data_IF_908783429383
#
_entry.id   IF_908783429383
#
_cell.length_a   1.000
_cell.length_b   1.000
_cell.length_c   1.000
_cell.angle_alpha   90.00
_cell.angle_beta   90.00
_cell.angle_gamma   90.00
#
_symmetry.space_group_name_H-M   'P 1'
#
loop_
_entity.id
_entity.type
_entity.pdbx_description
1 polymer ?
#
# COMPACT_ATOMS: atom_id res chain seq x y z
N UNK A 1 64.02 68.01 -35.53
CA UNK A 1 63.96 66.62 -35.72
C UNK A 1 62.68 66.23 -34.31
N UNK A 2 61.92 66.39 -35.34
CA UNK A 2 60.86 65.95 -34.31
C UNK A 2 60.34 64.82 -34.34
N UNK A 3 60.59 63.78 -33.02
CA UNK A 3 59.69 62.58 -32.83
C UNK A 3 58.37 62.27 -32.09
N UNK A 4 57.84 61.95 -33.25
CA UNK A 4 56.44 61.92 -32.76
C UNK A 4 56.25 60.28 -31.77
N UNK A 5 55.77 60.30 -31.00
CA UNK A 5 55.72 59.23 -29.93
C UNK A 5 54.18 59.05 -30.25
N UNK A 6 53.94 57.51 -30.40
CA UNK A 6 51.89 57.23 -31.18
C UNK A 6 51.86 56.27 -29.19
N UNK A 7 50.53 57.06 -28.85
CA UNK A 7 50.50 56.33 -27.92
C UNK A 7 49.47 55.24 -28.40
N UNK A 8 49.79 53.50 -28.07
CA UNK A 8 48.50 52.71 -28.45
C UNK A 8 47.85 52.33 -27.61
N UNK A 9 47.92 52.79 -26.48
CA UNK A 9 47.37 52.44 -25.43
C UNK A 9 46.03 53.17 -24.83
N UNK A 10 44.72 53.26 -25.83
CA UNK A 10 43.82 54.02 -25.08
C UNK A 10 43.20 53.13 -23.98
N UNK A 11 43.65 53.56 -22.96
CA UNK A 11 42.81 53.29 -21.75
C UNK A 11 41.18 53.12 -21.69
N UNK A 12 40.48 52.47 -21.32
CA UNK A 12 39.02 51.62 -21.62
C UNK A 12 38.53 53.24 -20.49
N UNK A 13 37.71 54.16 -21.12
CA UNK A 13 37.28 55.08 -19.76
C UNK A 13 36.16 53.76 -19.27
N UNK A 14 36.00 53.57 -18.24
CA UNK A 14 34.77 53.60 -17.73
C UNK A 14 33.95 54.44 -17.93
N UNK A 15 32.80 53.96 -19.05
CA UNK A 15 32.07 55.00 -19.00
C UNK A 15 30.73 54.14 -17.81
N UNK A 16 30.97 54.70 -16.38
CA UNK A 16 30.24 55.00 -14.94
C UNK A 16 29.06 55.98 -15.53
N UNK A 17 28.01 55.23 -16.05
CA UNK A 17 26.72 56.04 -16.44
C UNK A 17 26.21 55.63 -15.04
N UNK A 18 26.48 57.04 -14.42
CA UNK A 18 25.53 57.26 -13.45
C UNK A 18 23.91 57.25 -13.46
N UNK A 19 23.04 56.29 -13.13
CA UNK A 19 22.03 55.89 -13.63
C UNK A 19 20.68 57.14 -13.04
N UNK A 20 20.64 57.94 -14.27
CA UNK A 20 20.25 59.55 -13.49
C UNK A 20 18.52 58.96 -13.40
N UNK A 21 18.06 58.47 -12.43
CA UNK A 21 16.74 58.36 -11.86
C UNK A 21 15.61 59.07 -11.84
N UNK A 22 16.22 60.49 -12.35
CA UNK A 22 15.28 61.84 -12.67
C UNK A 22 15.38 61.72 -14.21
N UNK A 23 16.04 61.68 -14.89
CA UNK A 23 16.05 61.12 -16.22
C UNK A 23 14.90 59.99 -16.97
N UNK A 24 15.05 59.16 -16.52
CA UNK A 24 14.39 57.68 -16.54
C UNK A 24 13.38 58.00 -15.59
N UNK A 25 12.95 58.56 -14.82
CA UNK A 25 11.66 58.95 -14.40
C UNK A 25 10.55 59.86 -15.50
N UNK A 26 11.15 61.06 -15.53
CA UNK A 26 10.80 61.88 -17.18
C UNK A 26 10.10 61.17 -18.22
N UNK A 27 11.73 60.66 -19.00
CA UNK A 27 11.04 59.75 -19.81
C UNK A 27 10.37 58.55 -19.40
N UNK A 28 10.18 58.04 -18.63
CA UNK A 28 9.48 57.36 -18.28
C UNK A 28 7.33 57.90 -18.08
N UNK A 29 7.52 59.20 -17.62
CA UNK A 29 6.41 60.04 -17.10
C UNK A 29 5.98 59.90 -18.41
N UNK A 30 6.67 60.70 -19.55
CA UNK A 30 6.60 61.18 -21.10
C UNK A 30 5.70 60.16 -21.76
N UNK A 31 6.37 58.64 -21.80
CA UNK A 31 5.29 57.30 -22.36
C UNK A 31 4.82 56.78 -21.37
N UNK A 32 3.91 57.69 -19.96
CA UNK A 32 2.82 57.57 -19.56
C UNK A 32 1.43 56.47 -20.36
N UNK A 33 1.00 57.17 -21.44
CA UNK A 33 0.36 56.79 -22.27
C UNK A 33 0.25 54.97 -22.80
N UNK A 34 1.52 54.80 -23.38
CA UNK A 34 2.38 53.70 -23.34
C UNK A 34 1.83 52.73 -22.34
N UNK A 35 2.62 52.90 -21.03
CA UNK A 35 2.22 52.31 -19.58
C UNK A 35 0.48 51.76 -19.62
N UNK A 36 0.05 52.93 -19.80
CA UNK A 36 -1.67 52.86 -19.42
C UNK A 36 -2.04 51.56 -20.15
N UNK A 37 -2.04 51.91 -22.20
CA UNK A 37 -1.88 50.64 -23.16
C UNK A 37 -1.62 49.32 -22.28
N UNK A 38 -0.37 49.05 -22.18
CA UNK A 38 0.58 47.76 -21.62
C UNK A 38 -0.24 47.44 -20.11
N UNK A 39 -0.94 48.69 -19.10
CA UNK A 39 -1.57 47.83 -18.46
C UNK A 39 -3.13 47.36 -18.29
N UNK A 40 -3.84 48.09 -19.60
CA UNK A 40 -5.07 47.78 -20.00
C UNK A 40 -4.68 46.41 -20.42
N UNK A 41 -3.91 46.44 -21.68
CA UNK A 41 -3.88 44.81 -22.42
C UNK A 41 -3.16 43.94 -21.03
N UNK A 42 -2.99 44.20 -20.37
CA UNK A 42 -2.52 43.09 -19.15
C UNK A 42 -3.51 42.69 -18.41
N UNK A 43 -4.15 43.93 -18.21
CA UNK A 43 -5.70 43.12 -16.97
C UNK A 43 -6.63 42.61 -18.05
N UNK A 44 -6.71 43.22 -19.34
CA UNK A 44 -7.67 42.24 -20.49
C UNK A 44 -7.44 40.49 -20.30
N UNK A 45 -6.17 40.95 -20.60
CA UNK A 45 -5.42 39.25 -21.03
C UNK A 45 -5.12 38.69 -19.37
N UNK A 46 -4.97 38.91 -18.21
CA UNK A 46 -5.46 38.81 -17.11
C UNK A 46 -7.04 38.03 -16.28
N UNK A 47 -7.94 39.10 -16.45
CA UNK A 47 -9.43 38.85 -16.97
C UNK A 47 -9.35 37.56 -17.87
N UNK A 48 -9.23 37.52 -19.14
CA UNK A 48 -9.85 36.41 -19.60
C UNK A 48 -9.14 35.05 -18.86
N UNK A 49 -7.81 35.03 -18.93
CA UNK A 49 -7.05 34.00 -18.11
C UNK A 49 -7.85 33.72 -17.03
N UNK A 50 -8.07 34.40 -15.86
CA UNK A 50 -8.85 34.14 -14.87
C UNK A 50 -10.29 33.41 -15.24
N UNK A 51 -10.66 33.82 -16.02
CA UNK A 51 -12.41 33.61 -16.69
C UNK A 51 -12.17 32.32 -17.29
N UNK A 52 -11.41 31.90 -18.08
CA UNK A 52 -11.14 30.74 -18.94
C UNK A 52 -10.58 29.82 -18.34
N UNK A 53 -9.28 30.27 -17.00
CA UNK A 53 -9.09 28.73 -16.45
C UNK A 53 -9.94 28.40 -15.39
N UNK A 54 -9.79 27.01 -15.24
CA UNK A 54 -10.26 25.98 -14.56
C UNK A 54 -10.11 26.25 -12.90
N UNK A 55 -10.67 26.38 -11.80
CA UNK A 55 -10.54 26.33 -10.58
C UNK A 55 -9.82 24.97 -10.15
N UNK A 56 -8.57 25.01 -9.83
CA UNK A 56 -8.03 24.33 -9.01
C UNK A 56 -7.94 23.77 -7.89
N UNK A 57 -8.59 23.13 -6.45
CA UNK A 57 -8.78 22.57 -5.08
C UNK A 57 -8.04 22.10 -4.72
N UNK A 58 -6.94 22.01 -3.82
CA UNK A 58 -6.19 20.96 -3.07
C UNK A 58 -7.09 21.00 -2.19
N UNK A 59 -7.12 19.45 -1.50
CA UNK A 59 -8.16 18.90 -0.96
C UNK A 59 -7.44 17.52 0.11
N UNK A 60 -7.23 18.08 1.24
CA UNK A 60 -5.76 17.10 2.33
C UNK A 60 -7.05 16.68 2.89
N UNK A 61 -6.83 14.97 3.05
CA UNK A 61 -6.78 14.45 4.93
C UNK A 61 -5.68 13.95 5.29
N UNK A 62 -5.56 13.95 6.36
CA UNK A 62 -4.28 13.34 7.68
C UNK A 62 -4.88 12.03 7.85
N UNK A 63 -3.87 10.99 8.28
CA UNK A 63 -4.48 9.72 8.80
C UNK A 63 -3.06 9.52 9.55
N UNK A 64 -3.82 9.22 11.17
CA UNK A 64 -2.59 8.09 11.74
C UNK A 64 -2.80 7.34 12.29
N UNK A 65 -1.30 6.41 11.63
CA UNK A 65 -1.49 5.25 11.73
C UNK A 65 -0.62 4.90 13.28
N UNK A 66 -1.23 4.25 13.95
CA UNK A 66 -1.58 4.24 15.18
C UNK A 66 -0.72 3.19 15.37
N UNK A 67 0.23 3.13 15.87
CA UNK A 67 1.15 1.90 16.07
C UNK A 67 1.11 1.09 17.45
N UNK A 68 0.24 -0.16 17.61
CA UNK A 68 -0.16 -0.93 18.46
C UNK A 68 1.09 -1.31 20.01
N UNK A 69 2.71 -0.88 19.49
CA UNK A 69 3.71 -0.94 19.92
C UNK A 69 3.53 -0.40 21.81
N UNK A 70 2.23 -0.05 21.90
CA UNK A 70 2.57 0.94 23.75
C UNK A 70 1.51 0.18 24.25
N UNK A 71 0.79 -1.22 23.57
CA UNK A 71 0.50 -1.36 24.59
C UNK A 71 1.21 -2.63 25.53
N UNK A 72 1.19 -2.12 26.69
CA UNK A 72 1.82 -2.62 27.95
C UNK A 72 2.52 -4.24 27.53
N UNK A 73 3.83 -4.41 27.14
CA UNK A 73 4.33 -5.77 27.24
C UNK A 73 4.05 -6.55 28.48
N UNK A 74 2.95 -7.47 28.33
CA UNK A 74 3.13 -8.17 28.91
C UNK A 74 4.15 -9.48 28.41
N UNK A 75 5.09 -9.44 29.27
CA UNK A 75 6.32 -10.64 28.79
C UNK A 75 6.12 -11.71 28.93
N UNK A 76 4.81 -12.38 28.97
CA UNK A 76 4.32 -13.49 28.35
C UNK A 76 4.06 -13.65 26.90
N UNK A 77 3.70 -12.46 26.08
CA UNK A 77 3.27 -12.55 24.99
C UNK A 77 4.20 -12.19 24.20
N UNK A 78 5.01 -11.41 24.40
CA UNK A 78 6.76 -10.78 23.70
C UNK A 78 7.26 -12.79 23.25
N UNK A 79 7.58 -13.12 24.33
CA UNK A 79 7.83 -14.60 23.97
C UNK A 79 6.73 -15.70 23.24
N UNK A 80 5.51 -14.85 22.51
CA UNK A 80 5.18 -16.10 22.01
C UNK A 80 5.09 -15.26 20.28
N UNK A 81 5.78 -14.19 20.43
CA UNK A 81 6.00 -13.35 18.97
C UNK A 81 4.66 -12.73 18.13
N UNK A 82 3.44 -12.96 19.07
CA UNK A 82 2.44 -12.45 18.72
C UNK A 82 1.75 -11.40 18.48
N UNK A 83 3.33 -10.46 18.60
CA UNK A 83 3.25 -8.68 18.87
C UNK A 83 3.60 -8.63 17.08
N UNK A 84 2.42 -7.90 16.50
CA UNK A 84 2.21 -7.55 15.50
C UNK A 84 3.79 -6.31 15.13
N UNK A 85 4.55 -6.42 14.10
CA UNK A 85 5.16 -5.54 13.65
C UNK A 85 4.98 -4.39 13.31
N UNK A 86 5.55 -3.09 13.92
CA UNK A 86 5.27 -1.44 13.60
C UNK A 86 4.73 -1.30 12.49
N UNK A 87 3.66 -0.69 12.40
CA UNK A 87 3.31 -0.77 10.61
C UNK A 87 4.15 0.13 10.12
N UNK A 88 4.75 0.22 9.37
CA UNK A 88 5.91 1.23 8.30
C UNK A 88 4.50 2.29 7.49
N UNK A 89 4.68 3.60 8.13
CA UNK A 89 3.82 4.36 7.11
C UNK A 89 4.44 4.05 5.31
N UNK A 90 5.00 4.29 5.45
CA UNK A 90 5.86 4.36 3.97
C UNK A 90 5.33 2.38 3.15
N UNK A 91 5.03 1.63 4.01
CA UNK A 91 4.24 0.13 2.82
C UNK A 91 2.40 0.68 3.45
N UNK A 92 1.99 1.53 4.16
CA UNK A 92 0.53 2.00 4.22
C UNK A 92 0.10 2.52 2.97
N UNK A 93 1.13 3.49 2.78
CA UNK A 93 1.41 4.37 1.59
C UNK A 93 1.20 3.83 0.55
N UNK A 94 2.12 2.30 0.22
CA UNK A 94 1.88 1.93 -0.93
C UNK A 94 0.59 0.68 -1.03
N UNK A 95 -0.03 0.67 -0.30
CA UNK A 95 -1.35 -0.10 0.17
C UNK A 95 -2.59 1.07 -0.82
N UNK A 96 -2.56 2.13 0.03
CA UNK A 96 -3.73 3.08 -0.52
C UNK A 96 -3.26 3.53 -2.21
N UNK A 97 -1.96 3.95 -2.40
CA UNK A 97 -2.01 4.06 -3.67
C UNK A 97 -1.86 3.33 -4.83
N UNK A 98 -2.27 1.90 -4.24
CA UNK A 98 -2.77 0.67 -5.35
C UNK A 98 -2.79 0.87 -6.23
N UNK A 99 -3.07 0.18 -7.32
CA UNK A 99 -4.12 0.03 -8.62
C UNK A 99 -5.42 -0.97 -7.86
N UNK A 100 -5.40 -1.49 -7.23
CA UNK A 100 -6.65 -2.46 -6.39
C UNK A 100 -7.63 -1.08 -5.57
N UNK A 101 -6.85 -0.24 -4.67
CA UNK A 101 -7.29 0.58 -3.95
C UNK A 101 -8.07 1.48 -4.96
N UNK A 102 -6.91 2.38 -5.55
CA UNK A 102 -7.81 3.27 -6.60
C UNK A 102 -8.89 2.70 -7.70
N UNK A 103 -8.48 1.65 -7.85
CA UNK A 103 -9.38 0.88 -9.05
C UNK A 103 -11.03 1.05 -8.22
N UNK A 104 -10.96 0.32 -6.71
CA UNK A 104 -12.26 0.36 -5.96
C UNK A 104 -13.04 1.74 -6.01
N UNK A 105 -12.43 3.07 -5.90
CA UNK A 105 -12.41 4.29 -5.45
C UNK A 105 -13.25 4.88 -6.52
N UNK A 106 -12.66 4.32 -7.77
CA UNK A 106 -12.90 4.66 -8.93
C UNK A 106 -14.41 4.22 -9.57
N UNK A 107 -14.50 3.17 -8.85
CA UNK A 107 -15.48 2.21 -9.15
C UNK A 107 -16.66 2.52 -8.94
N UNK A 108 -16.64 2.82 -7.44
CA UNK A 108 -17.75 3.13 -6.28
C UNK A 108 -18.23 4.33 -6.42
N UNK A 109 -17.24 5.65 -6.87
CA UNK A 109 -17.60 6.73 -6.94
C UNK A 109 -18.16 7.10 -8.30
N UNK A 110 -17.83 5.94 -9.05
CA UNK A 110 -18.29 5.90 -11.00
C UNK A 110 -17.40 7.47 -11.78
N UNK A 111 -16.38 7.07 -11.14
CA UNK A 111 -15.27 8.73 -11.27
C UNK A 111 -14.73 8.46 -13.16
N UNK A 112 -15.18 7.76 -13.93
CA UNK A 112 -15.08 7.57 -15.08
C UNK A 112 -16.29 8.25 -16.27
N UNK A 113 -17.12 8.37 -15.23
CA UNK A 113 -18.77 9.40 -15.57
C UNK A 113 -18.00 10.56 -15.20
N UNK A 114 -17.94 11.75 -16.66
CA UNK A 114 -18.16 13.12 -15.89
C UNK A 114 -19.38 14.01 -16.28
N UNK A 115 -20.17 14.48 -15.78
CA UNK A 115 -20.86 15.74 -16.12
C UNK A 115 -21.04 17.17 -16.02
N UNK A 116 -21.03 17.58 -17.17
CA UNK A 116 -20.67 18.94 -17.88
C UNK A 116 -21.34 19.50 -17.91
N UNK A 117 -22.05 20.95 -17.17
CA UNK A 117 -23.09 21.79 -17.91
C UNK A 117 -22.19 23.26 -19.08
N UNK A 118 -22.81 23.18 -20.11
CA UNK A 118 -22.22 24.37 -20.67
C UNK A 118 -22.87 25.54 -20.32
N UNK A 119 -21.73 26.00 -19.95
CA UNK A 119 -21.72 28.23 -19.28
C UNK A 119 -22.27 29.07 -20.22
N UNK A 120 -22.58 30.25 -19.70
CA UNK A 120 -23.22 31.40 -20.79
C UNK A 120 -21.71 31.43 -22.28
N UNK A 121 -20.39 31.44 -21.32
CA UNK A 121 -19.10 31.60 -22.26
C UNK A 121 -18.69 30.57 -23.23
N UNK A 122 -19.74 29.44 -24.05
CA UNK A 122 -19.27 28.66 -24.26
C UNK A 122 -18.63 27.38 -23.56
N UNK A 123 -18.31 27.69 -22.03
CA UNK A 123 -16.86 26.56 -21.83
C UNK A 123 -17.56 25.74 -20.80
N UNK A 124 -17.26 24.30 -20.82
CA UNK A 124 -17.84 23.52 -19.85
C UNK A 124 -17.19 23.13 -18.44
N UNK A 125 -18.75 23.01 -17.43
CA UNK A 125 -18.04 23.20 -16.02
C UNK A 125 -18.60 22.18 -15.57
N UNK A 126 -18.03 21.03 -15.01
CA UNK A 126 -18.10 19.36 -14.09
C UNK A 126 -19.43 20.74 -13.09
N UNK A 127 -20.39 19.40 -12.80
CA UNK A 127 -21.27 19.63 -12.12
C UNK A 127 -21.68 18.36 -11.04
N UNK A 128 -20.48 17.49 -11.09
CA UNK A 128 -20.53 16.53 -10.14
C UNK A 128 -20.97 16.62 -8.43
N UNK A 129 -21.62 17.79 -7.99
CA UNK A 129 -21.53 18.07 -6.61
C UNK A 129 -23.54 18.36 -6.69
N UNK A 130 -24.01 18.96 -7.99
CA UNK A 130 -25.01 19.37 -8.20
C UNK A 130 -25.69 18.52 -9.14
N UNK A 131 -25.03 17.39 -9.48
CA UNK A 131 -25.35 16.65 -11.19
C UNK A 131 -27.10 16.48 -11.02
N UNK A 132 -27.97 16.67 -11.91
CA UNK A 132 -29.42 16.61 -11.73
C UNK A 132 -29.97 15.03 -11.91
N UNK A 133 -28.95 14.22 -12.65
CA UNK A 133 -29.04 12.60 -13.02
C UNK A 133 -27.72 11.51 -12.86
N UNK A 134 -27.88 10.37 -12.28
CA UNK A 134 -27.08 9.46 -12.26
C UNK A 134 -27.00 8.69 -13.06
N UNK A 135 -26.45 8.46 -13.70
CA UNK A 135 -25.80 7.29 -14.84
C UNK A 135 -25.88 6.12 -14.21
N UNK A 136 -26.45 4.60 -14.47
CA UNK A 136 -26.04 3.93 -14.20
C UNK A 136 -25.99 2.95 -14.85
N UNK A 137 -24.81 1.47 -14.81
CA UNK A 137 -24.83 0.87 -15.83
C UNK A 137 -25.35 -0.53 -15.65
N UNK A 138 -26.06 -0.90 -16.00
CA UNK A 138 -26.56 -2.02 -15.67
C UNK A 138 -25.97 -3.54 -16.07
N UNK A 139 -25.90 -3.51 -17.18
CA UNK A 139 -24.72 -4.33 -17.50
C UNK A 139 -23.79 -3.82 -19.20
N UNK A 140 -22.48 -4.33 -18.63
CA UNK A 140 -21.56 -4.06 -19.89
C UNK A 140 -22.05 -4.40 -21.00
N UNK A 141 -21.97 -3.57 -22.72
CA UNK A 141 -21.46 -4.20 -23.85
C UNK A 141 -20.39 -5.28 -23.92
N UNK A 142 -20.83 -5.84 -24.86
CA UNK A 142 -19.45 -7.05 -25.50
C UNK A 142 -18.24 -6.35 -25.69
N UNK A 143 -18.43 -5.09 -25.94
CA UNK A 143 -17.37 -4.37 -26.46
C UNK A 143 -17.08 -2.77 -25.52
N UNK A 144 -17.47 -3.08 -24.40
CA UNK A 144 -17.20 -1.59 -23.48
C UNK A 144 -15.75 -1.51 -23.27
N UNK A 145 -15.21 -0.78 -24.22
CA UNK A 145 -14.29 0.02 -24.07
C UNK A 145 -14.64 1.38 -24.73
N UNK A 146 -14.92 2.54 -23.63
CA UNK A 146 -15.46 3.43 -24.49
C UNK A 146 -14.02 4.46 -25.07
N UNK A 147 -14.23 4.48 -26.60
CA UNK A 147 -13.52 5.07 -27.02
C UNK A 147 -13.32 6.41 -26.35
N UNK A 148 -11.73 7.08 -26.16
CA UNK A 148 -11.50 8.57 -25.46
C UNK A 148 -12.79 9.54 -25.84
N UNK A 149 -13.39 9.91 -24.71
CA UNK A 149 -14.72 10.63 -24.70
C UNK A 149 -16.05 10.18 -25.20
N UNK A 150 -16.49 9.48 -25.49
CA UNK A 150 -17.26 9.09 -26.03
C UNK A 150 -18.60 9.68 -24.95
N UNK A 151 -19.79 11.02 -25.90
CA UNK A 151 -20.39 11.79 -25.09
C UNK A 151 -21.50 11.83 -25.68
N UNK A 152 -22.18 11.80 -24.69
CA UNK A 152 -24.01 11.84 -24.66
C UNK A 152 -24.61 13.57 -24.19
N UNK A 153 -25.69 14.25 -24.92
CA UNK A 153 -25.90 15.11 -24.81
C UNK A 153 -27.03 15.37 -24.06
N UNK A 154 -27.76 15.11 -23.11
CA UNK A 154 -29.17 14.91 -22.31
C UNK A 154 -29.57 16.21 -22.09
N UNK A 155 -30.86 16.53 -22.45
CA UNK A 155 -31.76 18.09 -22.74
C UNK A 155 -32.93 17.72 -21.54
N UNK A 156 -32.76 18.07 -19.98
CA UNK A 156 -33.95 17.63 -19.73
C UNK A 156 -35.00 18.46 -19.75
N UNK A 157 -36.17 18.08 -20.14
CA UNK A 157 -37.69 18.27 -20.66
C UNK A 157 -38.36 18.34 -19.56
N UNK A 158 -38.37 18.01 -18.92
CA UNK A 158 -39.57 17.73 -17.15
C UNK A 158 -38.91 16.33 -16.28
N UNK A 159 -39.77 16.13 -15.39
CA UNK A 159 -39.62 15.57 -14.07
C UNK A 159 -39.40 13.95 -14.82
N UNK A 160 -39.92 13.49 -15.75
CA UNK A 160 -40.60 12.50 -16.30
C UNK A 160 -39.71 12.22 -17.63
N UNK A 161 -39.15 12.89 -18.21
CA UNK A 161 -38.81 13.01 -19.84
C UNK A 161 -37.73 13.64 -20.13
N UNK A 162 -36.52 13.10 -21.09
CA UNK A 162 -35.56 13.88 -21.53
C UNK A 162 -34.86 13.68 -22.68
N UNK A 163 -34.03 13.97 -23.36
CA UNK A 163 -34.10 14.62 -24.90
C UNK A 163 -32.76 13.88 -24.66
N UNK A 164 -32.01 12.48 -25.42
CA UNK A 164 -31.22 12.16 -25.65
C UNK A 164 -30.31 12.86 -26.61
N UNK A 165 -28.98 13.03 -27.19
CA UNK A 165 -28.22 13.15 -28.58
C UNK A 165 -26.79 12.12 -28.19
N UNK A 166 -26.40 11.15 -28.99
CA UNK A 166 -25.50 10.74 -29.18
C UNK A 166 -24.78 11.57 -30.03
N UNK A 167 -23.42 11.49 -29.83
CA UNK A 167 -22.91 11.94 -31.20
C UNK A 167 -23.28 11.71 -32.60
N UNK A 168 -23.11 12.45 -33.40
CA UNK A 168 -23.96 11.51 -34.19
C UNK A 168 -25.43 11.59 -34.70
N UNK A 169 -26.06 11.06 -33.61
CA UNK A 169 -27.72 10.59 -34.04
C UNK A 169 -28.43 11.56 -33.74
N UNK A 170 -29.80 11.49 -34.14
CA UNK A 170 -30.99 12.75 -34.12
C UNK A 170 -31.42 12.05 -32.31
N UNK A 171 -31.88 13.25 -32.15
CA UNK A 171 -32.86 13.80 -30.93
C UNK A 171 -33.59 12.28 -30.39
N UNK A 172 -33.47 11.38 -28.99
CA UNK A 172 -34.71 10.71 -29.07
C UNK A 172 -35.05 11.20 -27.64
N UNK A 173 -36.52 10.69 -27.34
CA UNK A 173 -36.89 11.45 -26.23
C UNK A 173 -37.35 10.16 -25.31
N UNK A 174 -36.82 10.10 -23.83
CA UNK A 174 -36.70 8.94 -23.54
C UNK A 174 -37.38 9.33 -21.91
N UNK A 175 -37.72 8.57 -21.39
CA UNK A 175 -38.42 8.25 -19.81
C UNK A 175 -37.00 7.95 -18.59
N UNK A 176 -37.18 9.24 -17.64
CA UNK A 176 -36.28 8.56 -16.54
C UNK A 176 -36.47 7.30 -15.85
N UNK A 177 -35.56 6.54 -15.43
CA UNK A 177 -35.82 5.33 -14.84
C UNK A 177 -35.87 4.17 -15.81
N UNK A 178 -36.15 4.03 -16.80
CA UNK A 178 -36.55 3.36 -18.14
C UNK A 178 -34.88 2.61 -18.66
N UNK A 179 -34.77 1.20 -18.81
CA UNK A 179 -33.77 0.69 -19.22
C UNK A 179 -33.19 0.76 -20.82
N UNK A 180 -32.36 1.03 -20.77
CA UNK A 180 -31.72 1.63 -22.52
C UNK A 180 -30.34 0.95 -22.74
N UNK A 181 -30.49 0.41 -23.83
CA UNK A 181 -29.42 -0.46 -24.14
C UNK A 181 -28.94 0.29 -25.92
N UNK A 182 -27.58 0.42 -25.63
CA UNK A 182 -26.79 1.33 -26.85
C UNK A 182 -26.01 0.89 -26.81
N UNK A 183 -24.43 1.05 -27.50
CA UNK A 183 -23.18 0.54 -27.73
C UNK A 183 -22.28 0.39 -26.33
N UNK A 184 -22.58 0.98 -25.75
CA UNK A 184 -21.60 0.43 -24.39
C UNK A 184 -22.85 -0.51 -23.06
N UNK A 185 -23.63 -0.69 -23.70
CA UNK A 185 -24.65 -1.92 -22.93
C UNK A 185 -25.48 -1.49 -22.80
N UNK A 186 -26.46 -2.05 -21.11
CA UNK A 186 -27.62 -1.58 -20.29
C UNK A 186 -27.31 -0.37 -19.80
N UNK A 187 -28.00 0.79 -19.78
CA UNK A 187 -28.23 1.44 -18.34
C UNK A 187 -29.12 1.79 -18.31
N UNK A 188 -28.88 3.21 -17.47
CA UNK A 188 -30.34 3.70 -16.64
C UNK A 188 -30.30 4.98 -16.49
N UNK A 189 -30.78 6.03 -16.27
CA UNK A 189 -30.54 7.43 -15.72
C UNK A 189 -31.35 7.45 -14.46
N UNK A 190 -31.00 7.89 -13.16
CA UNK A 190 -31.51 7.87 -11.88
C UNK A 190 -31.73 9.34 -11.98
N UNK A 191 -32.74 9.74 -11.56
CA UNK A 191 -33.16 11.51 -11.17
C UNK A 191 -32.45 11.56 -9.78
N UNK A 192 -31.53 12.98 -9.60
CA UNK A 192 -31.44 13.06 -8.23
C UNK A 192 -32.25 14.67 -7.82
N UNK A 193 -32.38 14.34 -6.41
CA UNK A 193 -33.18 16.06 -5.93
C UNK A 193 -32.63 17.29 -6.47
N UNK A 194 -31.87 17.54 -7.38
CA UNK A 194 -31.39 18.92 -8.36
C UNK A 194 -32.31 18.79 -9.39
N UNK A 195 -32.67 17.96 -10.06
CA UNK A 195 -33.41 17.37 -11.50
C UNK A 195 -34.34 19.13 -11.86
N UNK A 196 -34.68 19.38 -10.72
CA UNK A 196 -35.84 20.80 -11.41
C UNK A 196 -35.02 21.91 -11.24
N UNK A 197 -33.48 22.31 -10.93
CA UNK A 197 -33.18 23.41 -11.29
C UNK A 197 -32.08 23.41 -12.78
N UNK A 198 -32.35 22.05 -13.46
CA UNK A 198 -32.13 22.03 -14.62
C UNK A 198 -32.92 21.45 -16.11
N UNK A 199 -34.21 21.64 -15.70
CA UNK A 199 -35.10 21.19 -16.32
C UNK A 199 -34.91 22.67 -17.64
N UNK A 200 -35.14 22.37 -18.88
CA UNK A 200 -34.36 23.51 -19.51
C UNK A 200 -32.75 23.28 -20.01
N UNK A 201 -32.41 22.63 -19.57
CA UNK A 201 -30.80 22.85 -19.89
C UNK A 201 -30.13 21.10 -20.01
N UNK A 202 -29.00 21.78 -21.16
CA UNK A 202 -28.72 20.62 -21.39
C UNK A 202 -27.25 19.82 -20.65
N UNK A 203 -27.03 18.83 -20.28
CA UNK A 203 -25.75 18.44 -19.82
C UNK A 203 -25.44 17.84 -20.50
N UNK A 204 -23.49 17.71 -21.11
CA UNK A 204 -23.00 16.74 -21.19
C UNK A 204 -22.44 15.56 -20.09
N UNK A 205 -22.80 14.26 -20.84
CA UNK A 205 -21.99 13.03 -20.22
C UNK A 205 -21.37 12.89 -20.88
N UNK A 206 -19.84 12.58 -20.22
CA UNK A 206 -18.68 11.58 -21.24
C UNK A 206 -18.21 10.66 -20.04
N UNK A 207 -18.67 9.63 -21.19
CA UNK A 207 -17.90 8.15 -20.31
C UNK A 207 -16.28 7.64 -20.95
N UNK A 208 -15.43 7.87 -19.90
CA UNK A 208 -14.15 7.60 -19.95
C UNK A 208 -13.75 6.02 -19.92
N UNK A 209 -12.51 6.09 -20.18
CA UNK A 209 -12.46 4.73 -20.16
C UNK A 209 -11.75 4.16 -18.37
N UNK A 210 -12.50 3.18 -17.55
CA UNK A 210 -11.99 3.24 -16.54
C UNK A 210 -10.80 2.87 -16.23
N UNK A 211 -9.97 2.02 -16.51
CA UNK A 211 -8.80 1.97 -16.46
C UNK A 211 -7.70 3.25 -16.54
N UNK A 212 -7.87 4.16 -17.87
CA UNK A 212 -7.02 5.37 -17.48
C UNK A 212 -7.73 6.09 -16.84
N UNK A 213 -8.38 6.13 -16.13
CA UNK A 213 -9.18 6.83 -15.20
C UNK A 213 -8.69 6.55 -13.67
N UNK A 214 -8.20 5.70 -13.83
CA UNK A 214 -7.70 4.87 -12.36
C UNK A 214 -6.08 5.39 -12.48
N UNK A 215 -5.59 5.07 -13.33
CA UNK A 215 -4.02 5.69 -13.86
C UNK A 215 -4.06 7.18 -13.43
N UNK A 216 -4.82 8.02 -13.61
CA UNK A 216 -4.88 9.24 -13.77
C UNK A 216 -5.31 9.77 -12.53
N UNK A 217 -6.16 9.34 -11.70
CA UNK A 217 -6.34 9.22 -10.13
C UNK A 217 -5.41 8.68 -9.57
N UNK A 218 -4.61 7.68 -9.65
CA UNK A 218 -3.36 6.62 -9.12
C UNK A 218 -2.37 8.29 -9.20
N UNK A 219 -2.38 9.28 -10.41
CA UNK A 219 -1.16 9.83 -10.54
C UNK A 219 -1.35 11.30 -9.49
N UNK A 220 -2.76 11.66 -9.60
CA UNK A 220 -3.08 12.50 -8.61
C UNK A 220 -3.01 12.26 -7.23
N UNK A 221 -3.35 11.40 -6.65
CA UNK A 221 -3.05 11.53 -5.54
C UNK A 221 -1.81 11.48 -4.95
N UNK A 222 -1.32 12.39 -3.97
CA UNK A 222 0.08 12.80 -3.69
C UNK A 222 -0.24 12.02 -1.98
N UNK A 223 0.81 11.53 -1.45
CA UNK A 223 0.84 11.11 -0.40
C UNK A 223 1.88 10.91 0.26
N UNK A 224 2.46 11.55 1.30
CA UNK A 224 3.62 11.21 2.13
C UNK A 224 3.28 11.39 3.75
N UNK A 225 4.30 11.01 4.22
CA UNK A 225 4.63 11.13 5.46
C UNK A 225 4.72 12.17 5.58
N UNK A 226 3.92 12.60 7.27
CA UNK A 226 4.31 14.10 8.03
C UNK A 226 5.61 14.06 8.31
N UNK A 227 5.58 15.30 7.78
CA UNK A 227 7.57 15.67 8.36
C UNK A 227 7.71 15.65 10.12
N UNK A 228 6.79 15.89 10.87
CA UNK A 228 6.40 16.01 12.37
C UNK A 228 6.91 14.89 13.20
N UNK A 229 5.91 13.96 12.57
CA UNK A 229 5.43 12.42 13.06
C UNK A 229 5.46 10.85 12.35
N UNK A 230 6.63 10.77 12.89
CA UNK A 230 6.64 8.88 11.69
C UNK A 230 5.44 8.48 11.39
N UNK A 231 3.83 8.75 12.16
CA UNK A 231 2.90 7.74 12.36
C UNK A 231 1.80 8.54 11.22
N UNK A 232 2.49 9.52 11.09
CA UNK A 232 1.00 10.67 9.83
C UNK A 232 1.25 10.44 8.69
N UNK A 233 0.12 10.24 7.73
CA UNK A 233 0.44 10.34 6.80
C UNK A 233 -0.25 11.66 6.08
N UNK A 234 -0.24 12.36 5.55
CA UNK A 234 -1.22 13.46 4.96
C UNK A 234 -0.94 12.71 3.48
N UNK A 235 -2.52 13.15 3.04
CA UNK A 235 -3.21 12.64 1.37
C UNK A 235 -3.48 13.80 1.26
N UNK A 236 -3.19 13.87 -0.08
CA UNK A 236 -3.14 15.34 -0.75
C UNK A 236 -4.13 14.67 -2.21
N UNK A 237 -4.83 15.50 -2.80
CA UNK A 237 -5.61 15.50 -4.05
C UNK A 237 -6.00 16.77 -4.54
N UNK A 238 -5.30 17.31 -6.23
CA UNK A 238 -5.95 18.72 -7.29
C UNK A 238 -7.25 17.73 -7.59
N UNK A 239 -7.93 18.68 -7.19
CA UNK A 239 -9.71 18.59 -8.03
C UNK A 239 -10.42 19.63 -8.64
N UNK A 240 -10.94 19.90 -9.48
CA UNK A 240 -11.76 21.14 -9.98
C UNK A 240 -13.16 20.94 -9.31
N UNK A 241 -13.38 19.99 -8.61
CA UNK A 241 -14.47 19.95 -7.71
C UNK A 241 -14.25 19.81 -6.44
N UNK A 242 -14.19 20.59 -5.35
CA UNK A 242 -14.08 20.16 -3.76
C UNK A 242 -14.56 19.36 -3.23
N UNK A 243 -16.02 18.92 -3.89
CA UNK A 243 -16.45 17.84 -3.21
C UNK A 243 -16.53 16.70 -3.50
N UNK A 244 -15.97 16.61 -4.85
CA UNK A 244 -15.40 15.22 -5.48
C UNK A 244 -14.25 14.82 -4.64
N UNK A 245 -13.06 15.67 -4.32
CA UNK A 245 -11.91 15.53 -3.86
C UNK A 245 -11.96 14.81 -2.63
N UNK A 246 -12.97 15.24 -1.82
CA UNK A 246 -13.53 15.20 -0.43
C UNK A 246 -14.16 13.58 -0.20
N UNK A 247 -14.92 13.39 -1.70
CA UNK A 247 -15.51 12.43 -1.81
C UNK A 247 -14.18 10.75 -2.18
N UNK A 248 -13.79 11.17 -2.87
CA UNK A 248 -12.49 10.68 -2.88
C UNK A 248 -11.37 10.40 -2.18
N UNK A 249 -10.96 11.30 -1.48
CA UNK A 249 -10.35 11.15 -0.34
C UNK A 249 -10.84 10.16 1.26
N UNK A 250 -12.57 10.41 1.08
CA UNK A 250 -12.99 9.90 2.08
C UNK A 250 -13.55 8.39 1.85
N UNK A 251 -13.43 7.78 0.58
CA UNK A 251 -13.84 6.62 0.05
C UNK A 251 -12.27 5.63 -0.14
N UNK A 252 -11.36 6.72 -0.13
CA UNK A 252 -9.73 6.16 0.22
C UNK A 252 -9.57 5.29 1.32
N UNK A 253 -9.74 6.42 2.13
CA UNK A 253 -10.41 5.91 3.34
C UNK A 253 -10.82 5.04 3.91
N UNK A 254 -12.00 4.78 3.36
CA UNK A 254 -13.07 3.31 3.78
C UNK A 254 -12.49 2.35 2.96
N UNK A 255 -12.09 2.62 1.88
CA UNK A 255 -11.50 0.93 1.42
C UNK A 255 -10.42 0.91 1.61
N UNK A 256 -9.26 1.46 2.25
CA UNK A 256 -8.20 1.54 3.16
C UNK A 256 -8.13 0.57 4.64
N UNK A 257 -9.25 1.29 5.08
CA UNK A 257 -9.34 0.63 6.21
C UNK A 257 -10.00 -0.38 6.44
N UNK A 258 -10.90 -1.12 5.23
CA UNK A 258 -11.66 -2.21 5.15
C UNK A 258 -11.06 -3.32 4.38
N UNK A 259 -9.82 -3.08 3.68
CA UNK A 259 -8.49 -4.05 3.63
C UNK A 259 -7.52 -3.72 4.65
N UNK A 260 -7.86 -3.44 5.65
CA UNK A 260 -6.80 -3.16 6.69
C UNK A 260 -7.68 -4.25 7.57
N UNK A 261 -9.18 -3.81 7.69
CA UNK A 261 -9.77 -4.92 8.62
C UNK A 261 -9.60 -6.32 8.21
N UNK A 262 -9.70 -6.77 7.15
CA UNK A 262 -9.47 -7.50 6.04
C UNK A 262 -9.32 -8.47 6.06
N UNK A 263 -7.47 -7.63 6.20
CA UNK A 263 -6.27 -8.51 6.43
C UNK A 263 -5.69 -9.08 7.68
N UNK A 264 -6.10 -8.09 8.52
CA UNK A 264 -6.12 -8.23 10.17
C UNK A 264 -7.15 -9.52 10.45
N UNK A 265 -8.16 -9.91 9.70
CA UNK A 265 -9.44 -10.58 9.92
C UNK A 265 -8.41 -12.43 9.27
N UNK A 266 -8.19 -12.29 8.29
CA UNK A 266 -7.37 -13.34 7.46
C UNK A 266 -5.97 -13.64 8.10
N UNK A 267 -5.12 -12.92 8.80
CA UNK A 267 -3.71 -13.45 9.45
C UNK A 267 -4.49 -14.07 10.57
N UNK A 268 -5.33 -13.11 11.41
CA UNK A 268 -6.13 -13.78 12.57
C UNK A 268 -6.41 -15.38 12.98
N UNK A 269 -7.30 -15.18 11.29
CA UNK A 269 -7.93 -17.00 11.03
C UNK A 269 -6.83 -17.57 10.71
N UNK A 270 -5.69 -17.62 10.37
CA UNK A 270 -4.65 -18.32 9.53
C UNK A 270 -4.03 -18.58 11.03
N UNK A 271 -3.95 -17.84 12.15
CA UNK A 271 -3.04 -18.15 13.13
C UNK A 271 -3.66 -18.89 13.93
N UNK A 272 -5.49 -18.62 14.24
CA UNK A 272 -6.00 -19.53 15.11
C UNK A 272 -5.98 -21.15 14.39
N UNK A 273 -5.82 -21.04 12.39
CA UNK A 273 -5.97 -22.77 12.33
C UNK A 273 -4.91 -23.25 12.66
N UNK A 274 -3.56 -22.29 12.20
CA UNK A 274 -2.28 -22.87 12.73
C UNK A 274 -1.78 -23.52 14.20
N UNK A 275 -2.98 -22.84 15.12
CA UNK A 275 -2.90 -23.25 16.34
C UNK A 275 -3.82 -24.46 16.47
N UNK A 276 -5.05 -24.14 15.85
CA UNK A 276 -5.65 -25.56 16.04
C UNK A 276 -5.08 -26.83 15.58
N UNK A 277 -4.50 -27.10 14.52
CA UNK A 277 -4.01 -28.16 13.84
C UNK A 277 -1.93 -28.35 14.92
N UNK A 278 -1.84 -27.53 15.49
CA UNK A 278 -0.62 -27.42 16.78
C UNK A 278 -1.08 -28.41 17.80
N UNK A 279 -2.09 -27.89 18.18
CA UNK A 279 -2.77 -28.45 19.55
C UNK A 279 -3.13 -29.72 19.07
N UNK A 280 -3.92 -30.30 17.89
CA UNK A 280 -4.30 -31.48 17.68
C UNK A 280 -3.22 -32.39 17.50
N UNK A 281 -1.92 -31.78 16.70
CA UNK A 281 -0.97 -32.44 16.87
C UNK A 281 0.35 -32.94 17.85
N UNK A 282 -0.10 -31.69 18.55
CA UNK A 282 0.44 -32.63 20.60
C UNK A 282 -0.18 -32.94 20.57
N UNK A 283 -1.63 -33.33 21.20
CA UNK A 283 -2.30 -34.08 21.63
C UNK A 283 -2.67 -35.32 20.96
N UNK A 284 -2.34 -35.59 19.66
CA UNK A 284 -1.94 -37.45 19.00
C UNK A 284 -0.50 -37.56 19.88
N UNK A 285 0.57 -36.60 19.73
CA UNK A 285 1.43 -37.12 20.39
C UNK A 285 1.34 -37.74 21.49
N UNK A 286 1.24 -37.06 22.61
CA UNK A 286 1.05 -37.01 24.06
C UNK A 286 0.19 -38.08 24.49
N UNK A 287 -0.50 -38.60 23.45
CA UNK A 287 -1.64 -39.81 23.65
C UNK A 287 -1.06 -40.95 23.02
N UNK A 288 -0.21 -40.85 22.07
CA UNK A 288 0.85 -41.71 21.47
C UNK A 288 1.87 -42.11 22.89
N UNK A 289 2.33 -41.06 23.04
CA UNK A 289 3.62 -41.63 24.16
C UNK A 289 3.01 -42.23 25.52
N UNK A 290 1.73 -41.73 25.97
CA UNK A 290 1.04 -42.17 26.82
C UNK A 290 0.52 -43.37 26.93
N UNK A 291 -0.28 -44.11 25.86
CA UNK A 291 -0.51 -44.92 25.35
C UNK A 291 0.35 -45.91 25.00
N UNK A 292 1.61 -45.61 24.73
CA UNK A 292 3.43 -46.78 24.78
C UNK A 292 3.50 -46.58 25.75
N UNK A 293 3.24 -45.58 26.71
CA UNK A 293 3.60 -45.56 28.09
C UNK A 293 3.06 -46.76 28.95
N UNK A 294 1.69 -46.59 28.87
CA UNK A 294 0.25 -47.34 29.37
C UNK A 294 0.96 -48.93 28.87
N UNK A 295 0.65 -49.06 27.59
CA UNK A 295 1.05 -50.43 26.96
C UNK A 295 2.62 -51.06 27.56
N UNK A 296 3.99 -50.56 28.15
CA UNK A 296 4.92 -50.49 28.33
C UNK A 296 4.27 -50.98 29.94
N UNK A 297 3.89 -50.68 30.92
CA UNK A 297 3.86 -50.29 32.01
C UNK A 297 2.82 -51.83 32.51
N UNK A 298 1.94 -52.37 31.16
CA UNK A 298 1.46 -53.34 31.98
C UNK A 298 1.86 -54.56 31.57
N UNK A 299 2.39 -54.28 29.97
CA UNK A 299 3.54 -55.72 29.46
C UNK A 299 4.92 -55.79 30.19
N UNK A 300 5.17 -54.75 31.31
CA UNK A 300 6.56 -55.34 31.93
C UNK A 300 6.08 -55.27 33.75
N UNK A 301 5.70 -55.76 33.90
CA UNK A 301 5.49 -55.81 35.87
C UNK A 301 6.34 -56.25 36.36
N UNK A 302 7.67 -55.63 35.75
CA UNK A 302 9.15 -56.16 36.66
C UNK A 302 9.60 -54.42 36.79
N UNK A 303 9.80 -54.05 37.71
CA UNK A 303 10.64 -52.69 38.55
C UNK A 303 11.59 -53.26 38.33
N UNK A 304 12.21 -52.90 37.78
CA UNK A 304 14.26 -53.01 37.77
C UNK A 304 14.36 -51.35 37.59
N UNK A 305 14.64 -51.16 38.91
CA UNK A 305 14.92 -49.36 38.78
C UNK A 305 16.12 -48.88 38.46
N UNK A 306 17.21 -49.69 38.37
CA UNK A 306 18.65 -49.65 37.59
C UNK A 306 18.13 -49.30 36.07
N UNK A 307 17.09 -49.93 35.08
CA UNK A 307 17.04 -49.63 33.68
C UNK A 307 16.03 -48.74 33.69
N UNK A 308 15.20 -48.33 34.94
CA UNK A 308 14.62 -46.98 34.32
C UNK A 308 15.43 -45.76 34.70
N UNK A 309 16.64 -45.86 35.56
CA UNK A 309 17.62 -44.34 35.69
C UNK A 309 17.78 -44.37 34.32
N UNK A 310 18.25 -45.52 33.83
CA UNK A 310 19.29 -45.58 32.04
C UNK A 310 18.47 -45.09 31.10
N UNK A 311 16.87 -45.28 31.17
CA UNK A 311 15.79 -45.00 30.44
C UNK A 311 15.34 -43.11 30.86
N UNK A 312 15.64 -43.11 31.71
CA UNK A 312 15.25 -41.40 32.12
C UNK A 312 16.39 -40.71 31.87
N UNK A 313 17.70 -41.32 31.76
CA UNK A 313 19.08 -40.51 31.26
C UNK A 313 19.20 -40.40 29.60
N UNK A 314 18.77 -41.77 29.55
CA UNK A 314 18.59 -41.71 27.67
C UNK A 314 17.69 -41.01 27.30
N UNK A 315 16.22 -40.54 28.13
CA UNK A 315 15.66 -39.70 27.75
C UNK A 315 16.00 -38.21 27.05
N UNK A 316 16.51 -37.93 28.86
CA UNK A 316 17.01 -37.04 28.76
C UNK A 316 18.27 -36.04 27.56
N UNK A 317 19.35 -36.95 27.54
CA UNK A 317 20.44 -37.10 26.47
C UNK A 317 19.56 -36.62 24.92
N UNK A 318 18.38 -37.49 24.79
CA UNK A 318 17.71 -37.21 23.36
C UNK A 318 16.75 -35.69 23.28
N UNK A 319 16.70 -35.27 24.60
CA UNK A 319 16.17 -34.19 25.07
C UNK A 319 16.65 -33.16 24.63
N UNK A 320 18.08 -33.02 25.06
CA UNK A 320 19.09 -32.08 25.15
C UNK A 320 19.61 -31.95 23.56
N UNK A 321 20.15 -33.19 23.15
CA UNK A 321 20.16 -33.43 21.62
C UNK A 321 19.29 -32.59 20.60
N UNK A 322 18.09 -32.65 21.10
CA UNK A 322 16.64 -32.24 20.24
C UNK A 322 16.60 -30.55 20.05
N UNK A 323 17.22 -30.23 22.04
CA UNK A 323 17.23 -28.98 22.11
C UNK A 323 18.30 -27.99 21.61
N UNK A 324 19.60 -28.81 21.60
CA UNK A 324 20.59 -28.22 20.81
C UNK A 324 20.28 -27.90 19.12
N UNK A 325 19.73 -29.06 18.59
CA UNK A 325 19.28 -29.12 17.07
C UNK A 325 18.52 -27.49 16.63
N UNK A 326 17.71 -27.52 17.67
CA UNK A 326 16.44 -26.12 17.61
C UNK A 326 17.19 -24.88 17.88
N UNK A 327 18.32 -24.96 18.85
CA UNK A 327 19.37 -23.90 18.89
C UNK A 327 19.91 -23.37 17.76
N UNK A 328 20.21 -24.71 16.97
CA UNK A 328 21.11 -24.48 15.91
C UNK A 328 20.36 -23.99 14.76
N UNK A 329 19.32 -24.51 14.56
CA UNK A 329 18.07 -23.77 13.77
C UNK A 329 17.72 -22.41 14.19
N UNK A 330 17.61 -22.03 14.94
CA UNK A 330 17.22 -20.75 15.36
C UNK A 330 18.28 -19.81 15.44
N UNK A 331 19.70 -20.15 15.61
CA UNK A 331 20.81 -19.17 15.23
C UNK A 331 20.99 -19.14 13.14
N UNK A 332 20.34 -20.01 12.70
CA UNK A 332 20.43 -20.40 11.33
C UNK A 332 19.39 -19.13 10.48
N UNK A 333 18.27 -18.73 11.68
CA UNK A 333 17.54 -18.32 10.84
C UNK A 333 17.85 -16.61 11.04
N UNK A 334 18.55 -15.95 12.81
CA UNK A 334 18.94 -15.05 13.01
C UNK A 334 19.70 -14.57 11.70
N UNK A 335 21.05 -15.41 11.24
CA UNK A 335 21.86 -15.14 10.11
C UNK A 335 21.44 -15.10 8.76
N UNK A 336 19.84 -15.74 8.77
CA UNK A 336 19.22 -15.21 7.57
C UNK A 336 18.34 -13.86 8.00
N UNK A 337 17.92 -13.41 8.83
CA UNK A 337 16.94 -12.22 9.22
C UNK A 337 18.34 -11.34 8.78
N UNK A 338 19.41 -11.31 9.47
CA UNK A 338 20.61 -10.42 9.28
C UNK A 338 21.16 -9.98 7.67
N UNK A 339 20.97 -11.39 6.86
CA UNK A 339 20.74 -11.03 5.51
C UNK A 339 19.70 -10.34 4.48
N UNK A 340 18.57 -10.79 5.14
CA UNK A 340 17.37 -9.89 4.61
C UNK A 340 17.22 -8.55 5.11
N UNK A 341 18.11 -8.24 6.01
CA UNK A 341 18.18 -6.48 6.65
C UNK A 341 19.28 -6.02 5.99
N UNK A 342 20.12 -6.67 5.28
CA UNK A 342 21.42 -6.15 5.34
C UNK A 342 21.47 -5.28 4.06
N UNK A 343 21.49 -4.09 3.56
CA UNK A 343 21.70 -2.96 2.23
C UNK A 343 22.34 -3.64 1.65
N UNK A 344 23.63 -4.65 1.67
CA UNK A 344 24.70 -4.50 0.82
C UNK A 344 24.88 -6.69 0.59
N UNK A 345 23.62 -7.10 0.96
CA UNK A 345 23.11 -9.01 0.78
C UNK A 345 23.64 -9.41 -0.53
N UNK A 346 24.15 -8.98 -1.56
CA UNK A 346 24.39 -9.60 -3.11
C UNK A 346 25.37 -10.99 -2.78
N UNK A 347 26.29 -10.67 -2.09
CA UNK A 347 27.17 -11.53 -2.09
C UNK A 347 27.67 -12.81 -1.69
N UNK A 348 27.01 -13.21 -0.85
CA UNK A 348 26.78 -14.89 -0.35
C UNK A 348 24.85 -14.92 0.61
N UNK A 349 24.75 -15.88 -0.37
CA UNK A 349 23.19 -15.92 0.15
C UNK A 349 23.66 -17.04 1.54
N UNK A 350 22.95 -16.90 2.68
CA UNK A 350 23.01 -17.87 3.94
C UNK A 350 23.11 -19.45 3.83
N UNK A 351 23.79 -19.93 4.72
CA UNK A 351 23.60 -21.45 4.59
C UNK A 351 22.25 -21.96 5.33
N UNK A 352 21.78 -22.31 4.93
CA UNK A 352 20.35 -22.86 5.25
C UNK A 352 20.52 -24.40 5.42
N UNK A 353 21.64 -24.63 5.91
CA UNK A 353 21.86 -26.18 6.64
C UNK A 353 21.16 -26.57 7.41
N UNK A 354 19.98 -27.26 7.42
CA UNK A 354 19.58 -27.77 8.40
C UNK A 354 18.43 -26.98 8.72
N UNK A 355 17.74 -26.33 7.40
CA UNK A 355 16.50 -26.13 7.45
C UNK A 355 16.01 -26.62 6.30
N UNK A 356 14.91 -27.67 6.52
CA UNK A 356 14.26 -28.79 5.55
C UNK A 356 12.86 -28.18 5.31
N UNK A 357 12.56 -26.20 5.34
CA UNK A 357 11.90 -25.80 4.79
C UNK A 357 11.87 -25.23 3.43
N UNK A 358 11.07 -25.64 2.61
CA UNK A 358 10.82 -25.88 0.94
C UNK A 358 10.10 -24.20 0.85
N UNK A 359 9.40 -23.68 1.66
CA UNK A 359 8.86 -22.52 1.18
C UNK A 359 10.28 -21.48 1.90
N UNK A 360 10.79 -21.73 2.87
CA UNK A 360 11.82 -20.45 3.09
C UNK A 360 13.16 -20.86 2.01
N UNK A 361 13.32 -22.18 1.67
CA UNK A 361 14.27 -21.99 0.41
C UNK A 361 13.70 -21.45 -0.69
N UNK A 362 12.82 -21.62 -0.96
CA UNK A 362 12.05 -20.94 -2.24
C UNK A 362 12.51 -19.27 -2.43
N UNK A 363 12.17 -19.08 -1.15
CA UNK A 363 12.20 -17.23 -1.28
C UNK A 363 13.48 -16.77 -1.13
N UNK A 364 14.33 -17.46 -0.37
CA UNK A 364 15.86 -17.22 -0.39
C UNK A 364 16.50 -17.43 -1.61
N UNK A 365 16.01 -18.66 -2.35
CA UNK A 365 16.45 -18.57 -4.08
C UNK A 365 15.80 -17.48 -5.01
N UNK A 366 14.37 -17.27 -4.35
CA UNK A 366 13.87 -15.65 -5.39
C UNK A 366 14.44 -14.64 -5.11
N UNK A 367 14.74 -14.08 -3.89
CA UNK A 367 15.33 -13.04 -3.16
C UNK A 367 16.56 -13.30 -3.90
N UNK A 368 17.33 -13.94 -4.00
CA UNK A 368 18.79 -13.71 -4.90
C UNK A 368 19.02 -13.63 -6.24
N UNK A 369 17.74 -14.43 -6.64
CA UNK A 369 17.61 -14.05 -8.35
C UNK A 369 17.31 -12.79 -8.30
N UNK A 370 16.33 -11.89 -7.71
CA UNK A 370 15.77 -10.74 -8.14
C UNK A 370 17.22 -10.03 -7.91
N UNK A 371 18.22 -9.99 -6.87
CA UNK A 371 19.53 -9.22 -6.32
C UNK A 371 20.29 -9.73 -7.42
N UNK A 372 20.17 -10.80 -8.12
CA UNK A 372 21.73 -11.07 -9.56
C UNK A 372 21.10 -10.46 -10.26
N UNK A 373 19.44 -10.39 -10.59
CA UNK A 373 18.99 -9.65 -11.64
C UNK A 373 19.28 -8.05 -11.92
N UNK A 374 18.99 -7.57 -10.30
CA UNK A 374 19.27 -5.85 -10.23
C UNK A 374 20.94 -5.53 -10.37
N UNK A 375 21.81 -6.30 -9.88
CA UNK A 375 23.05 -6.14 -9.77
C UNK A 375 23.51 -5.93 -11.17
N UNK A 376 23.00 -7.11 -12.16
CA UNK A 376 23.19 -7.06 -13.49
C UNK A 376 22.62 -5.70 -14.09
N UNK A 377 21.43 -5.37 -13.85
CA UNK A 377 21.41 -4.37 -14.33
C UNK A 377 22.25 -3.06 -13.77
N UNK A 378 22.34 -2.75 -12.48
CA UNK A 378 23.16 -1.78 -12.20
C UNK A 378 24.62 -1.96 -12.90
N UNK A 379 24.74 -2.91 -13.65
CA UNK A 379 26.37 -2.55 -14.61
C UNK A 379 26.07 -2.28 -15.46
N UNK A 380 24.63 -1.65 -15.97
CA UNK A 380 24.45 -1.04 -17.36
C UNK A 380 23.81 0.24 -17.30
N UNK A 381 22.95 0.35 -16.14
CA UNK A 381 22.20 1.28 -15.75
C UNK A 381 22.19 2.51 -14.94
N UNK A 382 22.19 3.15 -14.35
CA UNK A 382 22.43 4.21 -13.86
C UNK A 382 20.94 3.65 -12.49
N UNK A 383 21.17 4.12 -11.31
CA UNK A 383 20.12 3.36 -10.02
C UNK A 383 19.08 4.55 -10.17
N UNK A 384 18.83 5.81 -10.70
CA UNK A 384 17.73 6.37 -10.54
C UNK A 384 16.53 5.64 -11.87
N UNK A 385 17.09 4.87 -12.77
CA UNK A 385 16.57 4.25 -14.08
C UNK A 385 15.24 4.02 -13.54
N UNK A 386 14.13 3.97 -13.79
CA UNK A 386 12.51 3.80 -13.78
C UNK A 386 12.55 1.91 -13.93
N UNK A 387 13.14 1.33 -14.38
CA UNK A 387 13.49 0.08 -14.66
C UNK A 387 13.43 -0.43 -13.31
N UNK A 388 14.32 0.33 -12.39
CA UNK A 388 14.83 -0.88 -10.78
C UNK A 388 13.56 -0.54 -10.24
N UNK A 389 12.28 0.29 -10.31
CA UNK A 389 10.98 0.08 -9.64
C UNK A 389 10.32 -0.80 -9.33
N UNK A 390 9.81 -2.09 -10.64
CA UNK A 390 9.27 -3.26 -10.20
C UNK A 390 10.30 -4.24 -10.12
N UNK A 391 11.40 -4.00 -9.88
CA UNK A 391 12.53 -5.19 -9.35
C UNK A 391 12.61 -4.93 -7.56
N UNK A 392 12.86 -3.67 -7.58
CA UNK A 392 12.48 -3.05 -5.89
C UNK A 392 11.44 -3.21 -5.25
N UNK A 393 10.44 -3.40 -6.22
CA UNK A 393 9.19 -3.49 -5.27
C UNK A 393 8.81 -5.30 -5.03
N UNK A 394 9.37 -6.15 -6.23
CA UNK A 394 9.20 -7.80 -6.07
C UNK A 394 10.55 -7.88 -4.68
N UNK A 395 11.62 -7.30 -4.27
CA UNK A 395 13.12 -7.53 -3.68
C UNK A 395 12.01 -6.81 -2.44
N UNK A 396 11.01 -6.08 -1.91
CA UNK A 396 10.33 -5.43 -1.08
C UNK A 396 9.09 -6.59 -0.60
N UNK A 397 8.77 -7.27 -1.17
CA UNK A 397 7.62 -8.12 -1.34
C UNK A 397 7.92 -9.61 -0.80
N UNK A 398 9.26 -9.72 -1.49
CA UNK A 398 9.78 -11.43 -1.48
C UNK A 398 10.53 -10.99 0.24
N UNK A 399 11.11 -9.81 0.50
CA UNK A 399 11.61 -9.79 1.88
C UNK A 399 11.00 -9.84 3.25
N UNK A 400 9.39 -9.06 2.77
CA UNK A 400 8.67 -9.19 3.76
C UNK A 400 7.97 -10.73 4.18
N UNK A 401 7.87 -11.60 2.58
CA UNK A 401 7.66 -12.75 2.89
C UNK A 401 8.63 -13.71 3.47
N UNK A 402 9.73 -13.16 3.37
CA UNK A 402 10.82 -14.32 4.07
C UNK A 402 10.61 -13.99 6.11
N UNK A 403 10.29 -12.42 6.14
CA UNK A 403 10.24 -11.98 7.74
C UNK A 403 9.15 -12.72 8.10
N UNK A 404 8.13 -13.07 7.32
CA UNK A 404 7.20 -13.42 7.92
C UNK A 404 6.60 -15.11 8.19
N UNK A 405 7.48 -15.85 7.02
CA UNK A 405 8.15 -17.76 7.16
C UNK A 405 8.81 -17.87 8.28
N UNK A 406 10.08 -16.82 8.41
CA UNK A 406 10.83 -17.01 9.31
C UNK A 406 10.07 -16.43 10.65
N UNK A 407 9.24 -15.24 10.87
CA UNK A 407 8.81 -15.52 12.38
C UNK A 407 7.77 -17.02 12.56
N UNK A 408 7.27 -17.34 11.71
CA UNK A 408 6.47 -18.53 11.77
C UNK A 408 7.30 -19.27 12.42
N UNK A 409 8.30 -19.91 11.61
CA UNK A 409 9.13 -21.05 11.73
C UNK A 409 9.72 -20.65 13.07
N UNK A 410 10.40 -19.68 13.19
CA UNK A 410 10.79 -18.94 14.74
C UNK A 410 10.29 -19.57 16.03
N UNK A 411 8.70 -18.82 16.15
CA UNK A 411 7.60 -19.05 17.19
C UNK A 411 7.33 -20.48 17.23
N UNK A 412 7.51 -21.19 16.04
CA UNK A 412 7.52 -22.93 15.87
C UNK A 412 8.24 -23.53 17.14
N UNK A 413 9.59 -22.85 16.62
CA UNK A 413 10.90 -23.56 17.34
C UNK A 413 10.99 -23.22 18.52
N UNK A 414 10.61 -21.73 18.77
CA UNK A 414 10.72 -21.75 20.54
C UNK A 414 9.73 -22.06 21.01
N UNK A 415 8.62 -22.75 20.58
CA UNK A 415 7.25 -23.46 21.00
C UNK A 415 8.03 -24.97 21.65
N UNK A 416 8.21 -25.63 20.31
CA UNK A 416 8.94 -26.70 20.51
C UNK A 416 9.90 -27.06 21.85
N UNK A 417 10.78 -26.21 21.85
CA UNK A 417 12.11 -25.87 23.24
C UNK A 417 11.74 -25.46 24.35
N UNK A 418 10.83 -24.83 24.19
CA UNK A 418 10.07 -24.81 25.72
C UNK A 418 9.42 -25.90 25.98
N UNK A 419 8.85 -26.93 25.41
CA UNK A 419 8.20 -27.97 25.53
C UNK A 419 9.11 -29.06 25.61
N UNK A 420 9.98 -29.39 25.44
CA UNK A 420 11.32 -29.86 25.56
C UNK A 420 12.02 -29.84 26.67
N UNK A 421 12.18 -28.26 26.59
CA UNK A 421 12.91 -27.82 28.20
C UNK A 421 12.17 -28.55 29.24
N UNK A 422 10.39 -28.51 29.15
CA UNK A 422 9.87 -28.58 30.04
C UNK A 422 9.75 -29.92 30.42
N UNK A 423 9.54 -31.14 29.36
CA UNK A 423 10.38 -32.53 29.25
C UNK A 423 11.30 -33.32 30.06
N UNK A 424 12.44 -32.25 29.75
CA UNK A 424 13.83 -32.26 30.13
C UNK A 424 13.85 -32.31 31.46
N UNK A 425 13.49 -31.41 32.41
CA UNK A 425 13.43 -31.09 33.91
C UNK A 425 12.49 -32.02 34.45
N UNK A 426 11.59 -32.85 33.11
CA UNK A 426 10.36 -33.51 34.55
C UNK A 426 11.37 -34.87 34.47
N UNK A 427 12.08 -35.20 33.36
CA UNK A 427 13.10 -36.46 33.43
C UNK A 427 14.04 -36.60 34.55
N UNK A 428 14.74 -35.57 34.31
CA UNK A 428 15.94 -34.89 35.36
C UNK A 428 14.97 -35.08 36.94
N UNK A 429 13.70 -34.69 36.86
CA UNK A 429 13.17 -35.23 38.23
C UNK A 429 12.94 -36.15 38.83
N UNK A 430 12.84 -36.93 37.61
CA UNK A 430 12.64 -38.18 38.15
C UNK A 430 14.13 -39.47 38.37
N UNK A 431 15.06 -38.74 37.70
CA UNK A 431 16.09 -39.31 37.89
C UNK A 431 16.87 -38.81 39.42
N UNK A 432 16.50 -37.84 39.66
CA UNK A 432 16.62 -37.39 41.19
C UNK A 432 16.12 -37.86 42.16
N UNK A 433 14.82 -38.04 41.88
CA UNK A 433 13.31 -39.36 42.84
C UNK A 433 14.29 -40.62 42.83
N UNK A 434 14.92 -41.17 41.92
CA UNK A 434 15.24 -42.36 42.20
C UNK A 434 15.89 -43.27 43.04
N UNK A 435 17.10 -42.38 43.50
CA UNK A 435 17.83 -42.70 45.06
C UNK A 435 16.90 -42.49 46.13
N UNK A 436 15.67 -41.83 46.39
CA UNK A 436 14.72 -42.08 47.73
C UNK A 436 13.70 -43.28 47.23
N UNK A 437 13.25 -43.61 45.47
CA UNK A 437 12.52 -44.81 45.43
C UNK A 437 13.36 -46.05 45.94
N UNK A 438 14.81 -46.38 45.67
CA UNK A 438 15.71 -47.18 46.00
C UNK A 438 15.94 -47.21 47.46
N UNK A 439 15.83 -46.25 48.42
CA UNK A 439 16.15 -46.58 49.89
C UNK A 439 14.60 -47.08 50.47
N UNK A 440 13.67 -46.45 49.77
CA UNK A 440 11.82 -47.33 50.14
C UNK A 440 11.72 -48.08 49.95
N UNK A 441 12.33 -48.79 49.02
CA UNK A 441 12.53 -50.20 49.07
C UNK A 441 13.47 -51.05 49.43
N UNK A 442 14.83 -50.17 49.91
CA UNK A 442 15.41 -51.02 50.44
C UNK A 442 15.47 -51.15 52.54
N UNK A 443 14.17 -49.98 52.77
CA UNK A 443 13.81 -50.30 54.33
C UNK A 443 12.64 -51.14 54.56
N UNK A 444 11.95 -52.25 53.55
CA UNK A 444 10.97 -53.17 53.25
C UNK A 444 11.87 -54.70 53.65
#
# INVERSE_FOLDING_TARGET
MSNKNIDIFGSPSAAGGSFNVRQFLNKMLFHWPLFAIFFVTFFVLAFFYIKFTKPSYDVHATILIKDQTYRRRLPALDELDLVEAPKDPQAEIGVMSSISTVGQIVVDLQLWITYDQKNKYHSYRDIYASTPVQFKLLQTGRNFTPDEGDQLYITIQSQDYFLLKQSGKKFKRLAFKDNFINSFGKWRLDVTDNLKKYIGKTIRITLNNPKETVANYQGAIFESVGAKTANVVDIDIQDEVPMRGRAILNDLLRVYMDASVEAKRESGQNTLKFVDQRLASITRELNNVESKFQGYKSSNAIVETQSQGDRYLSNAQSTDARINDINIKLSVLDEIELYINSAKGADNPPATVGMDDPGLQGLITQLTNLQLQKARLLATLPESNPLFNPINQQINVTRNALRENITGIRSSLVATKQQLQSLGSGYESSIRSLPGQERDLSDI
#
